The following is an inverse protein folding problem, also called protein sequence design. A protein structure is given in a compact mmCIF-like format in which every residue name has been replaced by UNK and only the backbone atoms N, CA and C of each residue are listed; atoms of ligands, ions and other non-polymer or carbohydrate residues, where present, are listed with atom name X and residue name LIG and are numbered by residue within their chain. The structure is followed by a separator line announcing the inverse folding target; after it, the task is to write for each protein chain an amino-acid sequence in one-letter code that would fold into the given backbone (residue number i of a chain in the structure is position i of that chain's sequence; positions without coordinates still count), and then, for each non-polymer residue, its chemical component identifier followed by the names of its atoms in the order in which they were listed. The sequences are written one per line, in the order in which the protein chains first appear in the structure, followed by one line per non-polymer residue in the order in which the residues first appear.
data_IF_983553351152
#
_entry.id   IF_983553351152
#
_cell.length_a   1.000
_cell.length_b   1.000
_cell.length_c   1.000
_cell.angle_alpha   90.00
_cell.angle_beta   90.00
_cell.angle_gamma   90.00
#
_symmetry.space_group_name_H-M   'P 1'
#
loop_
_entity.id
_entity.type
_entity.pdbx_description
1 polymer ?
#
# COMPACT_ATOMS: atom_id res chain seq x y z
N UNK A 1 -15.19 -11.59 21.82
CA UNK A 1 -13.99 -11.92 21.30
C UNK A 1 -14.27 -12.04 19.67
N UNK A 2 -14.55 -11.63 18.65
CA UNK A 2 -14.96 -11.66 17.28
C UNK A 2 -13.83 -9.96 17.49
N UNK A 3 -14.03 -9.09 17.94
CA UNK A 3 -13.23 -7.74 18.06
C UNK A 3 -11.97 -7.77 17.94
N UNK A 4 -11.24 -8.69 19.47
CA UNK A 4 -10.24 -8.85 19.36
C UNK A 4 -9.22 -9.93 18.76
N UNK A 5 -10.25 -10.50 18.21
CA UNK A 5 -9.41 -11.22 16.68
C UNK A 5 -9.56 -10.74 15.40
N UNK A 6 -10.19 -9.83 15.07
CA UNK A 6 -10.22 -8.86 14.26
C UNK A 6 -9.04 -7.91 14.05
N UNK A 7 -8.82 -7.40 15.72
CA UNK A 7 -7.53 -6.32 15.63
C UNK A 7 -6.46 -7.19 15.89
N UNK A 8 -6.33 -8.40 16.83
CA UNK A 8 -4.89 -9.21 16.54
C UNK A 8 -4.67 -9.88 15.10
N UNK A 9 -5.88 -9.97 14.42
CA UNK A 9 -5.55 -10.09 12.79
C UNK A 9 -5.29 -8.55 11.43
N UNK A 10 -5.45 -7.46 12.34
CA UNK A 10 -4.88 -6.94 11.74
C UNK A 10 -3.63 -6.06 12.17
N UNK A 11 -3.35 -6.12 13.01
CA UNK A 11 -1.92 -6.10 13.73
C UNK A 11 -0.90 -7.40 13.02
N UNK A 12 -1.35 -8.45 13.05
CA UNK A 12 -0.61 -9.71 12.53
C UNK A 12 -0.36 -9.34 10.94
N UNK A 13 -1.23 -8.84 10.34
CA UNK A 13 -0.92 -8.46 8.88
C UNK A 13 -0.18 -7.57 8.35
N UNK A 14 -0.02 -6.24 9.05
CA UNK A 14 0.56 -5.32 9.36
C UNK A 14 1.87 -5.47 9.68
N UNK A 15 2.08 -6.52 10.84
CA UNK A 15 3.48 -6.96 10.97
C UNK A 15 4.15 -7.77 9.84
N UNK A 16 3.53 -9.10 9.58
CA UNK A 16 3.73 -9.92 8.26
C UNK A 16 3.83 -9.38 6.68
N UNK A 17 3.37 -7.80 7.02
CA UNK A 17 3.71 -7.76 5.67
C UNK A 17 4.97 -6.62 5.66
N UNK A 18 5.57 -6.00 7.08
CA UNK A 18 6.83 -5.15 7.18
C UNK A 18 7.90 -6.34 7.13
N UNK A 19 7.71 -7.80 7.24
CA UNK A 19 8.66 -8.91 7.21
C UNK A 19 8.51 -9.62 5.67
N UNK A 20 7.55 -9.64 4.83
CA UNK A 20 7.58 -9.64 3.60
C UNK A 20 8.91 -9.45 2.61
N UNK A 21 9.42 -9.62 2.16
CA UNK A 21 10.85 -9.85 1.43
C UNK A 21 10.18 -9.05 -0.35
N UNK A 22 9.72 -8.03 -0.57
CA UNK A 22 9.42 -7.44 -1.48
C UNK A 22 10.56 -7.18 -2.66
N UNK A 23 9.97 -7.72 -3.85
CA UNK A 23 11.26 -7.59 -4.87
C UNK A 23 10.84 -6.24 -5.92
N UNK A 24 11.53 -5.88 -6.38
CA UNK A 24 11.21 -4.73 -7.32
C UNK A 24 10.18 -4.89 -8.34
N UNK A 25 10.31 -5.63 -8.77
CA UNK A 25 9.02 -6.57 -9.69
C UNK A 25 7.88 -6.44 -9.32
N UNK A 26 7.77 -6.64 -8.36
CA UNK A 26 6.59 -6.97 -7.50
C UNK A 26 6.34 -5.75 -7.41
N UNK A 27 6.61 -4.68 -7.08
CA UNK A 27 6.59 -3.09 -6.65
C UNK A 27 5.85 -2.56 -8.08
N UNK A 28 6.94 -2.90 -9.16
CA UNK A 28 6.58 -2.38 -10.65
C UNK A 28 5.14 -2.66 -10.67
N UNK A 29 5.23 -4.10 -10.82
CA UNK A 29 3.62 -4.73 -11.32
C UNK A 29 2.67 -4.25 -10.34
N UNK A 30 2.79 -3.90 -8.97
CA UNK A 30 1.48 -2.98 -8.04
C UNK A 30 1.40 -1.42 -8.76
N UNK A 31 2.71 -0.92 -8.76
CA UNK A 31 2.67 0.30 -9.27
C UNK A 31 1.87 0.53 -10.89
N UNK A 32 2.06 -0.69 -11.45
CA UNK A 32 1.09 -0.29 -13.10
C UNK A 32 -0.06 -0.52 -12.43
N UNK A 33 -0.38 -1.77 -11.87
CA UNK A 33 -1.86 -1.74 -11.13
C UNK A 33 -2.79 -0.43 -10.97
N UNK A 34 -2.07 -0.26 -9.69
CA UNK A 34 -2.15 1.65 -9.17
C UNK A 34 -2.36 2.66 -10.30
N UNK A 35 -1.53 2.90 -11.21
CA UNK A 35 -1.86 4.05 -12.47
C UNK A 35 -2.97 3.76 -12.84
N UNK A 36 -3.67 2.47 -12.96
CA UNK A 36 -5.09 2.67 -13.81
C UNK A 36 -5.94 3.28 -12.58
N UNK A 37 -5.92 3.63 -10.97
CA UNK A 37 -6.40 3.90 -10.21
C UNK A 37 -6.77 5.22 -10.04
N UNK A 38 -7.84 6.06 -9.96
CA UNK A 38 -8.18 7.50 -10.18
C UNK A 38 -7.07 8.32 -9.09
N UNK A 39 -7.62 7.73 -7.94
CA UNK A 39 -7.46 8.19 -6.51
C UNK A 39 -5.45 8.33 -6.42
N UNK A 40 -4.77 7.29 -7.31
CA UNK A 40 -3.70 7.20 -7.30
C UNK A 40 -3.09 8.05 -8.40
N UNK A 41 -3.69 8.21 -9.20
CA UNK A 41 -3.27 9.05 -10.51
C UNK A 41 -3.28 10.50 -9.72
N UNK A 42 -4.24 11.08 -8.98
CA UNK A 42 -4.18 12.12 -8.53
C UNK A 42 -2.64 12.61 -7.87
N UNK A 43 -2.46 11.41 -6.66
CA UNK A 43 -1.00 11.45 -5.73
C UNK A 43 0.38 11.56 -6.95
N UNK A 44 0.37 11.11 -8.15
CA UNK A 44 1.28 11.11 -9.25
C UNK A 44 1.63 12.04 -9.71
N UNK A 45 0.35 12.97 -9.96
CA UNK A 45 0.46 14.25 -10.56
C UNK A 45 0.74 15.77 -9.42
N UNK A 46 1.18 15.16 -8.02
CA UNK A 46 2.07 16.21 -7.07
C UNK A 46 3.13 15.45 -6.77
N UNK A 47 4.57 16.45 -7.43
CA UNK A 47 5.59 16.04 -7.02
C UNK A 47 6.30 15.68 -5.91
N UNK A 48 5.78 16.18 -4.62
CA UNK A 48 5.72 15.56 -3.30
C UNK A 48 5.92 13.97 -3.07
N UNK A 49 4.17 13.84 -3.85
CA UNK A 49 3.93 12.45 -3.28
C UNK A 49 4.63 11.27 -4.67
N UNK A 50 4.71 11.68 -5.69
CA UNK A 50 5.36 11.00 -7.21
C UNK A 50 6.76 10.41 -5.93
N UNK A 51 7.67 11.60 -5.85
CA UNK A 51 8.33 11.31 -5.01
C UNK A 51 8.91 10.05 -4.16
N UNK A 52 7.89 10.42 -3.51
CA UNK A 52 7.79 9.29 -2.38
C UNK A 52 6.93 7.91 -3.08
N UNK A 53 6.53 7.77 -3.82
CA UNK A 53 5.99 6.49 -4.42
C UNK A 53 7.09 5.97 -5.05
N UNK A 54 7.95 6.74 -5.91
CA UNK A 54 9.39 6.41 -6.35
C UNK A 54 10.41 5.83 -5.70
N UNK A 55 11.06 6.32 -4.80
CA UNK A 55 12.38 6.73 -3.90
C UNK A 55 12.23 6.33 -2.44
N UNK A 56 10.68 6.69 -1.29
CA UNK A 56 10.60 5.94 -0.30
C UNK A 56 10.30 4.71 -0.04
N UNK A 57 11.60 4.02 0.21
CA UNK A 57 11.40 2.39 0.81
C UNK A 57 9.58 2.08 1.65
N UNK A 58 9.61 2.63 2.41
CA UNK A 58 8.41 2.27 3.14
C UNK A 58 7.26 2.62 2.36
N UNK A 59 7.20 3.30 1.46
CA UNK A 59 5.48 3.81 0.43
C UNK A 59 5.86 2.36 -0.37
N UNK A 60 7.27 2.01 -1.22
CA UNK A 60 7.36 1.17 -2.04
C UNK A 60 7.22 -0.21 -1.47
N UNK A 61 7.36 -0.38 -0.03
CA UNK A 61 7.31 -1.59 0.15
C UNK A 61 5.72 -1.80 0.62
N UNK A 62 5.13 -1.24 1.79
CA UNK A 62 3.55 -0.85 1.23
C UNK A 62 2.88 -1.11 -0.12
N UNK A 63 3.56 -1.00 -0.90
CA UNK A 63 3.03 -1.18 -2.52
C UNK A 63 3.18 -2.70 -2.68
N UNK A 64 4.75 -3.14 -2.79
CA UNK A 64 5.13 -4.47 -3.34
C UNK A 64 4.22 -5.43 -2.35
N UNK A 65 3.55 -4.95 -0.87
CA UNK A 65 3.42 -6.35 -0.34
C UNK A 65 1.92 -6.67 -0.36
N UNK A 66 1.19 -6.41 -1.27
CA UNK A 66 -0.53 -6.41 -1.31
C UNK A 66 -0.25 -7.80 -2.71
N UNK A 67 -1.52 -8.44 -2.72
CA UNK A 67 -1.56 -9.18 -3.78
C UNK A 67 -2.95 -8.79 -4.50
N UNK A 68 -2.48 -8.44 -5.93
CA UNK A 68 -3.06 -8.14 -7.08
C UNK A 68 -4.12 -8.45 -7.18
N UNK A 69 -4.45 -10.50 -6.75
CA UNK A 69 -5.33 -11.38 -7.62
C UNK A 69 -6.67 -10.57 -6.09
N UNK A 70 -6.25 -10.40 -5.28
CA UNK A 70 -6.84 -10.36 -4.16
C UNK A 70 -7.80 -8.17 -4.34
N UNK A 71 -7.33 -7.76 -5.10
CA UNK A 71 -7.69 -6.28 -5.42
C UNK A 71 -9.42 -6.46 -6.12
N UNK A 72 -9.84 -7.39 -6.76
CA UNK A 72 -10.78 -7.68 -6.64
C UNK A 72 -12.13 -7.10 -5.38
N UNK A 73 -11.19 -7.52 -4.67
CA UNK A 73 -12.25 -7.29 -3.37
C UNK A 73 -12.20 -6.16 -2.29
N UNK A 74 -13.40 -5.59 -2.55
CA UNK A 74 -13.25 -3.60 -2.31
C UNK A 74 -12.45 -3.45 -0.96
N UNK A 75 -12.87 -4.19 0.11
CA UNK A 75 -12.46 -4.18 1.61
C UNK A 75 -10.89 -4.36 1.61
N UNK A 76 -10.19 -5.20 0.35
CA UNK A 76 -9.53 -5.26 0.55
C UNK A 76 -8.06 -4.37 -0.10
N UNK A 77 -8.55 -3.52 -1.18
CA UNK A 77 -8.45 -2.54 -1.77
C UNK A 77 -8.29 -1.22 -1.09
N UNK A 78 -9.31 -1.07 -0.41
CA UNK A 78 -9.33 0.47 0.10
C UNK A 78 -8.69 0.17 1.70
N UNK A 79 -8.24 -1.21 2.10
CA UNK A 79 -7.38 -1.29 3.50
C UNK A 79 -6.15 -0.60 2.80
N UNK A 80 -5.85 -0.89 1.64
CA UNK A 80 -4.10 -0.76 0.64
C UNK A 80 -3.91 0.70 0.42
N UNK A 81 -5.38 1.08 -0.35
CA UNK A 81 -5.32 2.76 -0.79
C UNK A 81 -5.09 3.17 0.50
N UNK A 82 -6.02 3.14 1.62
CA UNK A 82 -5.58 3.37 2.82
C UNK A 82 -4.15 3.58 3.32
N UNK A 83 -3.73 2.59 3.52
CA UNK A 83 -2.63 1.97 4.03
C UNK A 83 -1.37 3.26 3.37
N UNK A 84 -1.12 2.94 1.81
CA UNK A 84 -0.66 3.90 1.19
C UNK A 84 -0.25 4.89 1.12
N UNK A 85 -1.88 5.63 1.26
CA UNK A 85 -2.22 7.25 1.12
C UNK A 85 -1.59 7.70 2.75
N UNK A 86 -1.84 6.78 4.02
CA UNK A 86 -1.30 6.98 5.37
C UNK A 86 0.10 7.28 5.56
N UNK A 87 0.97 6.11 4.81
CA UNK A 87 2.55 6.25 4.21
C UNK A 87 2.90 7.58 3.74
N UNK A 88 2.10 8.03 2.80
CA UNK A 88 2.54 8.62 1.91
C UNK A 88 2.39 10.31 2.87
N UNK A 89 1.73 10.46 3.93
CA UNK A 89 0.77 11.52 4.30
C UNK A 89 1.94 11.81 5.44
N UNK A 90 2.17 10.85 6.10
CA UNK A 90 3.17 10.97 7.45
C UNK A 90 4.79 10.66 6.84
N UNK A 91 5.01 10.95 5.50
CA UNK A 91 6.08 10.95 5.12
C UNK A 91 6.62 12.72 4.99
N UNK A 92 5.39 13.11 4.76
CA UNK A 92 5.22 14.89 4.60
C UNK A 92 5.39 15.23 5.76
N UNK A 93 4.81 15.01 6.41
CA UNK A 93 4.48 15.58 8.20
C UNK A 93 5.90 15.63 9.39
#
# INVERSE_FOLDING_TARGET
MQSIIEFISNISVVIFSFLKEVTEDEIEKNIAYLKQEEWFQEYLACNRYRELIFNNSKVRHIIGTFNLEKMSKMRYHRKYQNRIVTAMVKSLD
#
